data_IF_791422189263
#
_entry.id   IF_791422189263
#
_cell.length_a   1.000
_cell.length_b   1.000
_cell.length_c   1.000
_cell.angle_alpha   90.00
_cell.angle_beta   90.00
_cell.angle_gamma   90.00
#
_symmetry.space_group_name_H-M   'P 1'
#
loop_
_entity.id
_entity.type
_entity.pdbx_description
1 polymer ?
#
# COMPACT_ATOMS: atom_id res chain seq x y z
N UNK A 1 36.42 62.25 19.40
CA UNK A 1 36.66 60.79 20.00
C UNK A 1 35.28 59.65 19.81
N UNK A 2 35.61 58.81 19.37
CA UNK A 2 34.92 57.47 18.64
C UNK A 2 33.77 57.23 20.06
N UNK A 3 32.28 56.99 19.85
CA UNK A 3 31.41 57.03 20.81
C UNK A 3 31.83 55.29 20.95
N UNK A 4 32.24 55.25 22.88
CA UNK A 4 32.29 53.93 23.21
C UNK A 4 31.16 53.15 23.13
N UNK A 5 30.69 51.81 22.68
CA UNK A 5 29.63 51.86 22.49
C UNK A 5 29.49 50.44 23.98
N UNK A 6 28.13 50.98 24.32
CA UNK A 6 27.77 49.63 25.75
C UNK A 6 28.12 48.22 26.08
N UNK A 7 28.90 47.33 24.62
CA UNK A 7 29.11 46.12 24.72
C UNK A 7 30.58 46.25 25.15
N UNK A 8 31.20 47.21 25.81
CA UNK A 8 32.37 47.12 26.39
C UNK A 8 32.48 46.83 28.03
N UNK A 9 31.30 47.10 28.25
CA UNK A 9 31.69 46.52 29.88
C UNK A 9 31.23 44.92 29.96
N UNK A 10 30.77 43.87 29.22
CA UNK A 10 30.44 42.61 29.09
C UNK A 10 31.93 41.84 28.39
N UNK A 11 32.87 42.58 28.91
CA UNK A 11 34.86 41.77 28.05
C UNK A 11 35.00 41.56 29.37
N UNK A 12 34.61 40.21 29.88
CA UNK A 12 34.88 39.49 31.08
C UNK A 12 36.99 39.31 31.08
N UNK A 13 37.00 39.13 30.32
CA UNK A 13 38.98 39.19 30.38
C UNK A 13 40.05 40.61 30.24
N UNK A 14 40.61 40.27 30.87
CA UNK A 14 41.42 41.24 31.38
C UNK A 14 42.38 41.60 30.04
N UNK A 15 42.05 43.04 29.41
CA UNK A 15 43.05 43.51 28.39
C UNK A 15 44.60 43.70 28.72
N UNK A 16 45.34 42.25 28.16
CA UNK A 16 46.92 42.83 28.01
C UNK A 16 47.17 44.37 27.30
N UNK A 17 47.85 44.88 28.03
CA UNK A 17 48.32 46.20 27.64
C UNK A 17 48.78 46.06 25.75
N UNK A 18 48.71 47.17 24.95
CA UNK A 18 48.43 47.24 23.56
C UNK A 18 50.29 47.20 23.51
N UNK A 19 50.86 47.91 24.08
CA UNK A 19 52.49 47.64 24.40
C UNK A 19 52.97 46.10 24.08
N UNK A 20 52.42 45.14 24.80
CA UNK A 20 53.05 44.00 24.51
C UNK A 20 52.18 42.89 23.58
N UNK A 21 51.47 43.43 22.91
CA UNK A 21 50.92 42.87 21.91
C UNK A 21 51.47 42.97 20.90
N UNK A 22 52.87 41.68 20.69
CA UNK A 22 53.13 41.58 19.23
C UNK A 22 52.59 41.18 18.07
N UNK A 23 52.22 42.25 17.22
CA UNK A 23 51.15 41.91 15.77
C UNK A 23 52.48 41.16 14.61
N UNK A 24 52.02 40.17 14.46
CA UNK A 24 52.35 39.37 13.69
C UNK A 24 51.56 39.12 12.51
N UNK A 25 52.19 39.21 11.04
CA UNK A 25 51.24 39.04 9.79
C UNK A 25 50.82 37.77 9.78
N UNK A 26 51.70 36.59 10.46
CA UNK A 26 50.84 35.27 10.19
C UNK A 26 49.96 35.32 11.28
N UNK A 27 49.90 35.70 12.50
CA UNK A 27 48.44 35.78 12.83
C UNK A 27 47.13 36.42 12.67
N UNK A 28 47.61 37.60 11.67
CA UNK A 28 46.46 38.05 10.60
C UNK A 28 45.93 37.47 9.84
N UNK A 29 46.65 35.96 9.17
CA UNK A 29 46.22 35.23 8.44
C UNK A 29 45.63 33.75 8.71
N UNK A 30 46.47 33.37 10.22
CA UNK A 30 45.55 32.15 10.88
C UNK A 30 44.03 33.09 11.77
N UNK A 31 44.26 33.78 12.01
CA UNK A 31 42.58 34.71 12.15
C UNK A 31 41.18 34.64 11.24
N UNK A 32 42.09 35.31 9.82
CA UNK A 32 40.83 35.49 9.13
C UNK A 32 40.56 33.65 8.34
N UNK A 33 41.51 32.78 8.47
CA UNK A 33 41.79 31.26 8.01
C UNK A 33 40.48 31.22 9.40
N UNK A 34 40.93 30.86 10.40
CA UNK A 34 39.95 30.39 11.76
C UNK A 34 38.40 30.66 11.62
N UNK A 35 38.14 32.27 10.96
CA UNK A 35 36.85 33.04 10.92
C UNK A 35 36.32 31.92 10.34
N UNK A 36 36.92 31.80 9.02
CA UNK A 36 35.86 31.32 7.97
C UNK A 36 36.03 29.89 8.46
N UNK A 37 36.41 29.29 8.86
CA UNK A 37 36.43 27.80 9.42
C UNK A 37 35.29 27.72 10.00
N UNK A 38 35.31 28.50 11.23
CA UNK A 38 34.12 29.08 12.16
C UNK A 38 32.66 29.03 11.67
N UNK A 39 32.68 29.72 10.40
CA UNK A 39 32.04 30.59 9.80
C UNK A 39 31.04 29.00 9.08
N UNK A 40 32.23 27.87 8.42
CA UNK A 40 31.59 26.66 7.28
C UNK A 40 31.13 25.74 8.58
N UNK A 41 31.74 25.64 9.45
CA UNK A 41 31.14 24.56 10.96
C UNK A 41 30.13 25.21 11.44
N UNK A 42 29.78 26.48 11.56
CA UNK A 42 28.58 26.88 11.95
C UNK A 42 27.39 26.81 11.12
N UNK A 43 27.91 26.59 9.67
CA UNK A 43 26.71 26.52 8.92
C UNK A 43 26.84 25.35 8.79
N UNK A 44 27.33 24.21 9.06
CA UNK A 44 26.94 22.76 8.97
C UNK A 44 26.11 22.31 9.97
N UNK A 45 26.44 22.76 11.35
CA UNK A 45 25.82 23.13 12.54
C UNK A 45 24.38 23.10 12.26
N UNK A 46 24.56 24.23 11.52
CA UNK A 46 23.19 24.97 11.42
C UNK A 46 22.35 24.25 10.58
N UNK A 47 22.84 23.71 9.59
CA UNK A 47 22.21 22.80 8.65
C UNK A 47 22.27 21.38 8.94
N UNK A 48 22.71 20.31 10.06
CA UNK A 48 22.36 19.52 10.68
C UNK A 48 21.25 19.81 11.50
N UNK A 49 21.18 20.75 12.05
CA UNK A 49 20.25 20.94 13.42
C UNK A 49 18.62 21.80 12.70
N UNK A 50 18.51 21.89 11.46
CA UNK A 50 17.57 21.76 10.40
C UNK A 50 17.44 20.41 9.77
N UNK A 51 18.24 19.53 9.73
CA UNK A 51 17.97 18.34 9.41
C UNK A 51 16.79 17.13 10.02
N UNK A 52 16.18 16.75 9.18
CA UNK A 52 14.74 16.03 9.49
C UNK A 52 15.19 14.73 9.83
N UNK A 53 15.14 13.90 10.62
CA UNK A 53 15.48 12.13 10.43
C UNK A 53 14.36 11.41 10.38
N UNK A 54 13.87 10.02 10.43
CA UNK A 54 12.84 9.65 10.48
C UNK A 54 13.04 8.46 11.26
N UNK A 55 12.64 8.50 12.55
CA UNK A 55 13.04 6.65 13.30
C UNK A 55 11.81 5.89 13.54
N UNK A 56 12.32 4.75 12.96
CA UNK A 56 10.92 3.96 13.02
C UNK A 56 11.32 3.04 14.17
N UNK A 57 9.95 2.94 14.69
CA UNK A 57 10.38 2.46 15.81
C UNK A 57 9.23 1.42 15.90
N UNK A 58 9.05 0.31 16.51
CA UNK A 58 8.28 -1.10 16.71
C UNK A 58 7.54 -1.16 18.16
N UNK A 59 5.64 -0.81 17.78
CA UNK A 59 4.92 -0.97 18.77
C UNK A 59 4.23 -1.75 18.63
N UNK A 60 3.52 -2.21 19.72
CA UNK A 60 2.05 -3.06 19.83
C UNK A 60 0.77 -2.30 19.25
N UNK A 61 -0.05 -2.85 18.06
CA UNK A 61 -0.71 -2.35 17.61
C UNK A 61 -2.22 -2.35 18.76
N UNK A 62 -2.82 -1.49 19.14
CA UNK A 62 -3.96 -1.57 20.12
C UNK A 62 -5.29 -0.71 19.07
N UNK A 63 -4.66 -1.17 17.73
CA UNK A 63 -6.71 -0.52 17.57
C UNK A 63 -7.33 -2.12 17.54
N UNK A 64 -8.65 -1.37 18.07
CA UNK A 64 -10.02 -2.42 17.51
C UNK A 64 -10.96 -2.18 16.87
N UNK A 65 -11.12 -2.62 16.49
CA UNK A 65 -12.42 -2.84 15.52
C UNK A 65 -12.46 -1.46 13.91
N UNK A 66 -10.75 -1.56 13.98
CA UNK A 66 -10.62 -0.39 12.82
C UNK A 66 -11.13 -0.78 11.34
N UNK A 67 -11.18 -0.38 10.52
CA UNK A 67 -11.52 -0.96 9.11
C UNK A 67 -10.14 -0.68 8.63
N UNK A 68 -9.93 -1.25 7.43
CA UNK A 68 -9.50 -0.98 6.10
C UNK A 68 -9.25 -1.13 4.60
N UNK A 69 -8.86 -0.36 3.75
CA UNK A 69 -9.49 -0.85 2.18
C UNK A 69 -7.98 -1.37 1.80
N UNK A 70 -8.39 -2.39 0.87
CA UNK A 70 -7.50 -2.63 -0.32
C UNK A 70 -7.70 -2.48 -1.37
N UNK A 71 -6.32 -2.00 -2.49
CA UNK A 71 -6.82 -1.38 -3.59
C UNK A 71 -6.43 -2.36 -4.57
N UNK A 72 -6.79 -3.53 -5.60
CA UNK A 72 -6.83 -3.96 -6.47
C UNK A 72 -7.20 -3.51 -7.68
N UNK A 73 -5.96 -3.97 -9.03
CA UNK A 73 -5.89 -4.15 -9.82
C UNK A 73 -5.73 -5.31 -10.63
N UNK A 74 -6.31 -5.85 -11.05
CA UNK A 74 -6.17 -7.41 -11.50
C UNK A 74 -6.70 -7.87 -12.89
N UNK A 75 -6.08 -8.56 -14.01
CA UNK A 75 -6.36 -8.94 -15.27
C UNK A 75 -6.63 -10.07 -14.93
N UNK A 76 -7.87 -10.63 -15.66
CA UNK A 76 -7.82 -12.80 -16.10
C UNK A 76 -7.87 -12.11 -17.65
N UNK A 77 -7.27 -12.52 -18.63
CA UNK A 77 -7.45 -12.54 -19.62
C UNK A 77 -8.28 -13.86 -20.84
N UNK A 78 -8.03 -14.89 -20.02
CA UNK A 78 -9.58 -15.85 -20.59
C UNK A 78 -10.52 -16.13 -18.97
N UNK A 79 -11.41 -15.24 -18.73
CA UNK A 79 -12.29 -15.33 -18.03
C UNK A 79 -13.04 -13.79 -17.80
N UNK A 80 -14.69 -14.30 -18.60
CA UNK A 80 -15.51 -13.35 -18.53
C UNK A 80 -15.95 -13.18 -17.49
N UNK A 81 -16.14 -11.24 -17.28
CA UNK A 81 -16.61 -10.78 -16.15
C UNK A 81 -18.02 -10.80 -15.62
N UNK A 82 -18.82 -11.51 -16.83
CA UNK A 82 -19.88 -12.30 -15.86
C UNK A 82 -19.96 -13.49 -15.20
N UNK A 83 -18.52 -14.36 -15.71
CA UNK A 83 -18.85 -15.45 -14.62
C UNK A 83 -17.53 -15.25 -13.50
N UNK A 84 -17.08 -14.10 -13.75
CA UNK A 84 -15.86 -13.79 -12.20
C UNK A 84 -16.35 -13.15 -11.26
N UNK A 85 -16.14 -13.83 -10.27
CA UNK A 85 -16.85 -13.42 -8.40
C UNK A 85 -15.84 -13.01 -8.22
N UNK A 86 -16.26 -11.57 -7.20
CA UNK A 86 -15.37 -10.99 -5.95
C UNK A 86 -15.44 -11.45 -4.99
N UNK A 87 -15.59 -12.32 -3.72
CA UNK A 87 -15.69 -12.29 -2.65
C UNK A 87 -15.04 -12.16 -1.59
N UNK A 88 -15.38 -11.60 -0.32
CA UNK A 88 -15.00 -11.62 0.62
C UNK A 88 -15.01 -11.83 2.41
N UNK A 89 -14.49 -12.80 3.14
CA UNK A 89 -14.67 -13.54 4.47
C UNK A 89 -14.17 -13.00 5.02
N UNK A 90 -14.89 -12.34 6.61
CA UNK A 90 -13.27 -12.27 7.71
C UNK A 90 -13.99 -13.48 8.59
N UNK A 91 -12.88 -13.55 9.62
CA UNK A 91 -12.97 -14.46 10.90
C UNK A 91 -14.03 -14.13 11.83
N UNK A 92 -15.15 -13.21 11.72
CA UNK A 92 -16.84 -12.95 12.30
C UNK A 92 -17.73 -13.62 11.73
N UNK A 93 -17.09 -14.29 10.37
CA UNK A 93 -18.12 -14.76 9.30
C UNK A 93 -19.21 -13.70 8.85
N UNK A 94 -18.90 -12.23 8.92
CA UNK A 94 -19.38 -11.15 7.81
C UNK A 94 -18.92 -11.44 6.54
N UNK A 95 -20.26 -11.29 5.76
CA UNK A 95 -19.56 -11.97 4.37
C UNK A 95 -20.14 -10.66 3.43
N UNK A 96 -19.53 -10.22 2.66
CA UNK A 96 -19.75 -9.28 1.44
C UNK A 96 -19.82 -10.09 -0.14
N UNK A 97 -20.69 -10.98 -0.23
CA UNK A 97 -20.88 -11.21 -1.49
C UNK A 97 -21.36 -9.82 -2.50
N UNK A 98 -20.36 -9.72 -3.21
CA UNK A 98 -20.43 -9.36 -4.94
C UNK A 98 -21.52 -7.49 -4.49
N UNK A 99 -20.60 -7.29 -3.50
CA UNK A 99 -21.43 -6.08 -2.93
C UNK A 99 -20.55 -5.47 -2.51
N UNK A 100 -19.42 -4.44 -3.46
CA UNK A 100 -18.55 -3.67 -3.39
C UNK A 100 -18.90 -2.58 -4.29
N UNK A 101 -19.00 -1.06 -3.57
CA UNK A 101 -19.24 0.05 -3.36
C UNK A 101 -17.31 0.41 -3.83
N UNK A 102 -17.28 0.51 -5.07
CA UNK A 102 -15.90 1.53 -5.83
C UNK A 102 -14.93 0.20 -6.26
N UNK A 103 -15.69 -1.06 -6.75
CA UNK A 103 -15.34 -2.08 -7.52
C UNK A 103 -15.63 -1.91 -8.70
N UNK A 104 -15.08 -2.09 -10.40
CA UNK A 104 -15.34 -2.08 -11.45
C UNK A 104 -14.61 -3.02 -12.06
N UNK A 105 -15.59 -3.73 -12.62
CA UNK A 105 -15.61 -5.06 -13.78
C UNK A 105 -15.05 -4.53 -15.14
N UNK A 106 -14.35 -4.83 -16.02
CA UNK A 106 -13.96 -4.05 -17.14
C UNK A 106 -13.64 -5.06 -17.85
N UNK A 107 -14.80 -4.83 -18.73
CA UNK A 107 -14.61 -5.69 -19.78
C UNK A 107 -13.98 -6.12 -20.97
N UNK A 108 -12.71 -6.53 -21.25
CA UNK A 108 -11.43 -6.58 -22.09
C UNK A 108 -12.05 -7.66 -22.91
N UNK A 109 -11.55 -7.09 -24.48
CA UNK A 109 -11.35 -8.03 -25.59
C UNK A 109 -10.17 -8.84 -25.45
N UNK A 110 -10.58 -9.79 -26.52
CA UNK A 110 -9.63 -11.30 -26.47
C UNK A 110 -8.24 -11.33 -26.65
N UNK A 111 -7.04 -11.31 -25.81
CA UNK A 111 -5.78 -11.16 -26.17
C UNK A 111 -5.57 -11.29 -27.55
N UNK A 112 -6.03 -12.17 -28.39
CA UNK A 112 -5.82 -12.18 -29.87
C UNK A 112 -6.02 -11.20 -30.84
N UNK A 113 -7.16 -10.45 -30.19
CA UNK A 113 -7.23 -9.16 -31.04
C UNK A 113 -6.59 -7.70 -30.48
N UNK A 114 -5.75 -8.22 -29.65
CA UNK A 114 -4.29 -6.86 -29.50
C UNK A 114 -5.23 -6.41 -27.88
N UNK A 115 -6.20 -7.12 -27.63
CA UNK A 115 -6.39 -6.48 -25.91
C UNK A 115 -6.72 -4.96 -25.69
N UNK A 116 -7.96 -4.77 -25.79
CA UNK A 116 -8.84 -3.28 -25.29
C UNK A 116 -10.11 -3.30 -24.58
N UNK A 117 -10.24 -2.18 -23.29
CA UNK A 117 -11.46 -1.81 -22.73
C UNK A 117 -12.21 -2.13 -23.55
N UNK A 118 -13.52 -2.88 -23.56
CA UNK A 118 -14.78 -3.04 -24.10
C UNK A 118 -16.24 -2.13 -23.33
N UNK A 119 -15.75 -2.29 -22.16
CA UNK A 119 -16.74 -1.84 -21.12
C UNK A 119 -16.25 -1.86 -19.51
N UNK A 120 -17.41 -0.77 -18.75
CA UNK A 120 -16.80 -0.60 -17.54
C UNK A 120 -18.24 -0.61 -16.88
N UNK A 121 -18.34 -1.98 -16.07
CA UNK A 121 -19.55 -1.94 -14.97
C UNK A 121 -19.20 -2.02 -13.74
N UNK A 122 -19.67 -0.97 -13.00
CA UNK A 122 -19.39 -1.13 -11.41
C UNK A 122 -20.05 -2.06 -10.82
N UNK A 123 -19.28 -2.89 -9.94
CA UNK A 123 -20.40 -3.85 -9.03
C UNK A 123 -20.57 -3.23 -8.39
N UNK A 124 -22.22 -3.01 -8.66
CA UNK A 124 -23.05 -2.31 -7.49
C UNK A 124 -24.13 -3.28 -7.69
N UNK A 125 -24.91 -3.85 -6.52
CA UNK A 125 -26.21 -4.41 -6.78
C UNK A 125 -27.34 -4.28 -7.17
N UNK A 126 -27.49 -2.76 -7.64
CA UNK A 126 -28.58 -2.18 -7.98
C UNK A 126 -28.45 -1.21 -8.91
N UNK A 127 -27.24 -1.43 -10.34
CA UNK A 127 -27.33 -0.84 -10.94
C UNK A 127 -29.07 -0.53 -11.78
N UNK A 128 -28.76 0.94 -11.59
CA UNK A 128 -30.60 1.01 -12.63
C UNK A 128 -30.60 1.01 -13.79
N UNK A 129 -29.63 0.02 -14.75
CA UNK A 129 -29.41 -0.31 -15.87
C UNK A 129 -29.64 -1.82 -16.16
N UNK A 130 -29.28 -2.38 -15.16
CA UNK A 130 -30.67 -3.54 -15.11
C UNK A 130 -32.20 -3.66 -14.71
N UNK A 131 -32.53 -2.22 -14.10
CA UNK A 131 -33.86 -2.85 -13.98
C UNK A 131 -34.94 -2.47 -15.51
N UNK A 132 -35.69 -3.36 -14.86
CA UNK A 132 -36.83 -3.62 -16.34
C UNK A 132 -37.36 -2.25 -16.09
N UNK A 133 -37.65 -1.41 -17.13
CA UNK A 133 -37.63 0.28 -16.96
C UNK A 133 -39.29 -0.10 -18.21
N UNK A 134 -39.63 -1.47 -18.10
CA UNK A 134 -40.60 -1.21 -19.16
C UNK A 134 -41.62 -2.68 -18.32
N UNK A 135 -41.70 -3.15 -17.22
CA UNK A 135 -42.31 -3.71 -16.71
C UNK A 135 -43.25 -2.92 -15.75
N UNK A 136 -44.41 -3.71 -15.71
CA UNK A 136 -45.57 -3.07 -15.42
C UNK A 136 -45.85 -3.01 -13.84
N UNK A 137 -46.09 -2.14 -12.78
CA UNK A 137 -45.58 -1.41 -11.50
C UNK A 137 -46.43 -2.59 -10.54
N UNK A 138 -47.14 -3.50 -11.29
CA UNK A 138 -47.51 -4.71 -10.76
C UNK A 138 -47.83 -5.81 -10.63
N UNK A 139 -46.19 -6.29 -11.88
CA UNK A 139 -46.00 -7.18 -12.33
C UNK A 139 -44.95 -7.94 -11.02
N UNK A 140 -45.11 -9.39 -10.97
CA UNK A 140 -44.67 -10.03 -10.30
C UNK A 140 -43.96 -11.47 -10.52
N UNK A 141 -42.82 -11.32 -11.07
CA UNK A 141 -42.23 -12.82 -12.23
C UNK A 141 -42.01 -13.85 -10.54
N UNK A 142 -42.16 -15.06 -11.43
CA UNK A 142 -42.16 -16.40 -10.22
C UNK A 142 -40.12 -16.46 -9.83
N UNK A 143 -40.42 -17.03 -8.63
CA UNK A 143 -38.85 -17.58 -8.52
C UNK A 143 -38.59 -19.07 -8.89
N UNK A 144 -39.61 -19.75 -9.62
CA UNK A 144 -39.64 -21.23 -10.07
C UNK A 144 -39.45 -22.05 -9.06
N UNK A 145 -39.59 -22.13 -7.74
CA UNK A 145 -39.97 -22.89 -6.65
C UNK A 145 -38.77 -22.48 -5.77
N UNK A 146 -38.24 -21.60 -5.81
CA UNK A 146 -37.17 -20.95 -5.13
C UNK A 146 -37.39 -20.10 -4.30
N UNK A 147 -37.20 -19.54 -2.69
CA UNK A 147 -37.90 -18.46 -2.10
C UNK A 147 -37.20 -17.07 -2.61
N UNK A 148 -38.09 -15.96 -2.98
CA UNK A 148 -37.19 -14.72 -3.42
C UNK A 148 -36.48 -14.44 -2.14
N UNK A 149 -35.44 -14.00 -3.15
CA UNK A 149 -33.96 -12.99 -2.29
C UNK A 149 -34.57 -11.49 -1.28
N UNK A 150 -33.81 -11.84 -0.21
CA UNK A 150 -34.47 -10.45 0.73
C UNK A 150 -34.19 -9.02 0.04
N UNK A 151 -33.06 -8.90 -0.21
CA UNK A 151 -32.96 -8.05 -1.86
C UNK A 151 -33.30 -7.82 -2.99
N UNK A 152 -34.44 -8.64 -3.04
CA UNK A 152 -34.96 -8.35 -4.40
C UNK A 152 -36.22 -6.87 -4.57
N UNK A 153 -36.19 -6.36 -5.73
CA UNK A 153 -37.32 -4.98 -6.31
C UNK A 153 -38.34 -5.07 -5.48
N UNK A 154 -39.17 -6.29 -5.36
CA UNK A 154 -40.53 -6.20 -4.37
C UNK A 154 -40.30 -8.06 -3.60
N UNK A 155 -40.72 -7.69 -2.33
CA UNK A 155 -40.68 -8.57 -1.46
C UNK A 155 -41.43 -10.01 -2.25
N UNK A 156 -41.20 -11.07 -1.94
CA UNK A 156 -41.41 -12.20 -2.54
C UNK A 156 -41.75 -12.28 -4.41
N UNK A 157 -41.14 -11.68 -5.06
CA UNK A 157 -40.86 -11.69 -6.49
C UNK A 157 -39.96 -11.92 -7.06
N UNK A 158 -39.65 -12.35 -7.87
CA UNK A 158 -37.84 -12.09 -8.67
C UNK A 158 -39.05 -11.46 -10.00
N UNK A 159 -38.08 -10.56 -10.64
CA UNK A 159 -38.33 -9.71 -11.59
C UNK A 159 -37.18 -9.47 -12.53
N UNK A 160 -35.91 -10.02 -12.35
CA UNK A 160 -35.17 -10.04 -13.12
C UNK A 160 -34.49 -11.22 -12.89
N UNK A 161 -33.56 -11.56 -14.17
CA UNK A 161 -32.97 -12.30 -14.18
C UNK A 161 -31.85 -12.68 -12.98
N UNK A 162 -31.37 -12.06 -12.37
CA UNK A 162 -30.41 -11.56 -11.61
C UNK A 162 -31.07 -12.08 -9.75
N UNK A 163 -32.20 -12.11 -9.86
CA UNK A 163 -33.39 -12.00 -8.97
C UNK A 163 -33.66 -13.73 -8.99
N UNK A 164 -33.82 -14.55 -9.92
CA UNK A 164 -33.63 -15.55 -9.90
C UNK A 164 -33.01 -16.78 -9.81
N UNK A 165 -31.49 -16.17 -10.36
CA UNK A 165 -30.46 -16.61 -10.04
C UNK A 165 -29.67 -16.76 -8.82
N UNK A 166 -30.13 -15.47 -8.03
CA UNK A 166 -29.76 -14.91 -6.82
C UNK A 166 -30.69 -15.94 -5.59
N UNK A 167 -31.88 -16.29 -6.00
CA UNK A 167 -33.23 -17.49 -5.17
C UNK A 167 -32.66 -18.73 -5.52
N UNK A 168 -32.11 -19.14 -6.48
CA UNK A 168 -31.08 -20.97 -7.21
C UNK A 168 -30.18 -20.92 -6.34
N UNK A 169 -29.44 -20.02 -6.41
CA UNK A 169 -27.91 -19.86 -5.21
C UNK A 169 -28.21 -20.00 -4.02
N UNK A 170 -29.70 -19.13 -3.30
CA UNK A 170 -29.79 -19.34 -1.69
C UNK A 170 -30.56 -21.06 -1.58
N UNK A 171 -30.79 -21.45 -2.34
CA UNK A 171 -31.37 -23.18 -2.65
C UNK A 171 -30.24 -24.32 -2.69
N UNK A 172 -29.26 -23.48 -3.34
CA UNK A 172 -27.64 -24.20 -3.46
C UNK A 172 -28.70 -25.01 -4.87
N UNK A 173 -29.11 -24.44 -6.01
CA UNK A 173 -29.75 -25.22 -6.55
C UNK A 173 -28.31 -24.55 -7.96
N UNK A 174 -28.29 -25.27 -9.01
CA UNK A 174 -27.19 -24.98 -10.21
C UNK A 174 -28.43 -24.24 -11.15
N UNK A 175 -27.97 -23.03 -11.45
CA UNK A 175 -29.01 -22.71 -12.67
C UNK A 175 -28.76 -22.35 -13.59
N UNK A 176 -26.94 -22.56 -14.23
CA UNK A 176 -26.60 -22.87 -15.95
C UNK A 176 -26.95 -21.45 -16.57
N UNK A 177 -27.65 -21.78 -17.44
CA UNK A 177 -28.04 -20.90 -18.46
C UNK A 177 -28.96 -20.33 -18.38
N UNK A 178 -29.86 -20.35 -17.52
CA UNK A 178 -31.15 -19.85 -17.36
C UNK A 178 -32.81 -20.55 -18.26
N UNK A 179 -32.34 -21.78 -18.93
CA UNK A 179 -33.04 -22.42 -19.79
C UNK A 179 -34.81 -22.10 -19.15
N UNK A 180 -35.84 -22.12 -19.27
CA UNK A 180 -37.26 -21.94 -19.11
C UNK A 180 -37.28 -20.76 -17.67
N UNK A 181 -36.49 -19.93 -18.20
CA UNK A 181 -36.71 -18.95 -16.64
C UNK A 181 -37.07 -17.48 -18.18
N UNK A 182 -38.17 -17.11 -17.52
CA UNK A 182 -38.34 -15.76 -18.61
C UNK A 182 -38.09 -14.57 -18.69
N UNK A 183 -37.24 -14.29 -17.06
CA UNK A 183 -36.85 -12.73 -16.94
C UNK A 183 -35.80 -12.98 -17.22
N UNK A 184 -34.48 -14.41 -17.35
CA UNK A 184 -33.25 -14.35 -18.55
C UNK A 184 -33.63 -14.56 -20.06
N UNK A 185 -34.61 -15.46 -20.74
CA UNK A 185 -34.60 -15.15 -21.48
C UNK A 185 -35.22 -13.61 -22.22
N UNK A 186 -35.76 -12.71 -21.54
CA UNK A 186 -35.66 -11.71 -21.66
C UNK A 186 -34.77 -10.43 -21.67
N UNK A 187 -33.81 -10.91 -20.78
CA UNK A 187 -32.35 -10.17 -20.90
C UNK A 187 -31.16 -10.72 -21.35
N UNK A 188 -31.60 -11.66 -22.05
CA UNK A 188 -30.70 -12.06 -23.14
C UNK A 188 -29.27 -12.62 -22.37
N UNK A 189 -29.91 -13.33 -21.50
CA UNK A 189 -28.65 -13.44 -20.21
C UNK A 189 -27.62 -14.74 -20.79
N UNK A 190 -28.46 -16.18 -21.48
CA UNK A 190 -27.62 -17.04 -22.83
C UNK A 190 -26.93 -15.93 -23.79
N UNK A 191 -27.03 -15.51 -24.19
CA UNK A 191 -26.46 -14.93 -25.32
C UNK A 191 -25.58 -13.63 -24.99
N UNK A 192 -25.59 -13.04 -23.38
CA UNK A 192 -24.81 -12.33 -23.68
C UNK A 192 -23.13 -13.19 -22.65
N UNK A 193 -24.26 -14.12 -22.21
CA UNK A 193 -22.48 -15.26 -21.51
C UNK A 193 -21.93 -15.52 -22.76
N UNK A 194 -22.60 -16.07 -24.03
CA UNK A 194 -22.19 -16.68 -24.89
C UNK A 194 -20.76 -16.06 -25.77
N UNK A 195 -21.39 -14.71 -26.23
CA UNK A 195 -20.87 -13.41 -26.50
C UNK A 195 -19.42 -13.16 -26.03
N UNK A 196 -19.64 -13.39 -24.27
CA UNK A 196 -18.34 -12.79 -23.68
C UNK A 196 -17.28 -13.81 -23.36
N UNK A 197 -17.61 -14.91 -23.44
CA UNK A 197 -17.22 -16.51 -23.48
C UNK A 197 -15.54 -16.05 -23.96
N UNK A 198 -14.64 -15.63 -24.92
CA UNK A 198 -14.11 -15.23 -25.75
C UNK A 198 -13.48 -14.06 -24.91
N UNK A 199 -13.91 -13.21 -24.17
CA UNK A 199 -13.19 -12.11 -23.34
C UNK A 199 -12.69 -12.23 -22.25
N UNK A 200 -11.86 -11.65 -21.87
CA UNK A 200 -10.95 -11.12 -20.39
C UNK A 200 -11.99 -10.32 -19.47
N UNK A 201 -11.56 -10.36 -18.00
CA UNK A 201 -11.91 -9.53 -17.67
C UNK A 201 -10.92 -9.00 -16.52
N UNK A 202 -11.11 -6.93 -16.11
CA UNK A 202 -10.18 -6.79 -15.21
C UNK A 202 -10.65 -6.21 -13.90
N UNK A 203 -10.21 -6.44 -12.60
CA UNK A 203 -11.03 -6.12 -11.88
C UNK A 203 -10.41 -5.25 -11.01
N UNK A 204 -10.50 -3.68 -10.76
CA UNK A 204 -10.04 -2.78 -10.73
C UNK A 204 -10.86 -2.17 -9.36
N UNK A 205 -10.38 -1.21 -7.93
CA UNK A 205 -11.13 -0.26 -7.02
C UNK A 205 -10.67 -0.76 -6.03
N UNK A 206 -12.02 -0.28 -5.11
CA UNK A 206 -10.75 -0.36 -3.40
C UNK A 206 -12.14 -1.09 -3.05
N UNK A 207 -11.89 -1.99 -1.69
CA UNK A 207 -12.57 -2.80 -0.83
C UNK A 207 -12.56 -1.98 0.63
N UNK A 208 -13.45 -2.12 0.88
CA UNK A 208 -13.43 -1.59 2.54
C UNK A 208 -13.47 -2.84 3.53
N UNK A 209 -13.05 -3.36 4.38
CA UNK A 209 -12.99 -4.72 5.01
C UNK A 209 -12.53 -4.28 6.12
N UNK A 210 -13.10 -5.37 7.35
CA UNK A 210 -12.78 -5.25 8.59
C UNK A 210 -10.95 -5.45 8.94
N UNK A 211 -10.19 -4.68 9.41
CA UNK A 211 -8.95 -5.21 9.84
C UNK A 211 -8.53 -6.01 10.78
N UNK A 212 -9.38 -7.10 10.30
CA UNK A 212 -8.86 -8.68 11.47
C UNK A 212 -8.66 -9.47 10.00
N UNK A 213 -8.33 -10.58 10.26
CA UNK A 213 -7.71 -12.37 9.84
C UNK A 213 -8.68 -12.27 9.06
N UNK A 214 -8.56 -12.23 7.21
CA UNK A 214 -9.91 -12.94 6.56
C UNK A 214 -9.66 -13.52 5.11
N UNK A 215 -10.28 -13.56 3.84
CA UNK A 215 -9.50 -13.80 2.94
C UNK A 215 -10.76 -13.49 1.99
N UNK A 216 -9.79 -13.20 0.59
CA UNK A 216 -11.03 -12.51 -0.11
C UNK A 216 -10.85 -13.29 -1.62
N UNK A 217 -11.13 -13.68 -2.51
CA UNK A 217 -11.05 -14.51 -3.47
C UNK A 217 -11.69 -14.29 -4.83
N UNK A 218 -11.51 -14.86 -6.34
CA UNK A 218 -11.85 -14.70 -7.37
C UNK A 218 -11.81 -15.70 -7.65
N UNK A 219 -13.41 -16.29 -8.00
CA UNK A 219 -13.93 -17.78 -8.32
C UNK A 219 -14.75 -17.87 -9.11
N UNK A 220 -14.96 -18.69 -10.50
CA UNK A 220 -16.28 -18.69 -11.25
C UNK A 220 -17.15 -18.88 -10.44
N UNK A 221 -18.48 -18.33 -10.87
CA UNK A 221 -20.16 -18.52 -10.62
C UNK A 221 -20.42 -17.97 -9.70
N UNK A 222 -21.78 -17.77 -9.38
CA UNK A 222 -21.91 -17.44 -8.20
C UNK A 222 -21.78 -18.08 -6.61
N UNK A 223 -21.26 -17.13 -6.08
CA UNK A 223 -21.12 -17.42 -4.98
C UNK A 223 -22.27 -17.53 -3.98
N UNK A 224 -22.50 -18.31 -3.14
CA UNK A 224 -23.99 -18.51 -1.95
C UNK A 224 -23.21 -19.50 -0.76
N UNK A 225 -23.83 -18.83 0.20
CA UNK A 225 -23.19 -19.56 1.69
C UNK A 225 -24.73 -20.17 1.88
N UNK A 226 -24.29 -21.07 2.81
CA UNK A 226 -25.20 -21.57 3.28
C UNK A 226 -24.75 -22.64 5.18
N UNK A 227 -24.94 -21.94 6.16
CA UNK A 227 -23.69 -22.29 7.44
C UNK A 227 -22.82 -21.26 6.94
N UNK A 228 -21.65 -22.60 7.56
CA UNK A 228 -20.39 -22.38 7.40
C UNK A 228 -19.93 -23.19 5.91
N UNK A 229 -20.86 -23.24 5.11
CA UNK A 229 -20.35 -23.43 3.62
C UNK A 229 -20.00 -22.44 2.91
N UNK A 230 -19.57 -22.19 2.16
CA UNK A 230 -19.39 -21.04 0.84
C UNK A 230 -19.05 -22.11 -0.53
N UNK A 231 -19.64 -21.72 -1.10
CA UNK A 231 -19.83 -22.27 -2.74
C UNK A 231 -20.23 -21.84 -3.65
N UNK A 232 -19.61 -22.10 -4.93
CA UNK A 232 -20.10 -21.77 -6.21
C UNK A 232 -20.96 -22.37 -7.14
N UNK A 233 -21.24 -21.58 -8.11
CA UNK A 233 -21.77 -23.04 -9.40
C UNK A 233 -21.26 -22.76 -10.20
N UNK A 234 -20.17 -23.40 -10.72
CA UNK A 234 -19.40 -23.80 -11.73
C UNK A 234 -19.88 -24.21 -12.59
N UNK A 235 -21.03 -24.57 -12.63
CA UNK A 235 -21.70 -25.45 -14.07
C UNK A 235 -21.20 -24.47 -15.48
N UNK A 236 -21.30 -23.61 -15.36
CA UNK A 236 -21.60 -22.57 -16.33
C UNK A 236 -19.83 -22.63 -16.98
N UNK A 237 -19.18 -22.45 -15.86
CA UNK A 237 -17.50 -22.41 -15.71
C UNK A 237 -16.71 -24.18 -16.88
N UNK A 238 -17.55 -24.92 -16.84
CA UNK A 238 -17.04 -26.21 -16.69
C UNK A 238 -18.05 -26.43 -18.20
N UNK A 239 -18.90 -26.29 -18.62
CA UNK A 239 -19.78 -26.04 -19.48
C UNK A 239 -18.93 -24.98 -21.08
N UNK A 240 -17.64 -25.29 -20.97
CA UNK A 240 -17.31 -24.52 -22.44
C UNK A 240 -17.26 -25.42 -23.14
N UNK A 241 -17.44 -24.66 -24.53
CA UNK A 241 -16.92 -24.98 -26.35
C UNK A 241 -15.47 -25.48 -26.00
N UNK A 242 -14.48 -26.46 -26.46
CA UNK A 242 -13.35 -26.36 -26.50
C UNK A 242 -12.54 -25.59 -27.19
N UNK A 243 -13.05 -24.45 -27.70
CA UNK A 243 -11.87 -23.52 -28.55
C UNK A 243 -12.04 -22.46 -27.22
N UNK A 244 -13.11 -22.27 -26.65
CA UNK A 244 -13.19 -21.23 -25.11
C UNK A 244 -13.02 -21.30 -24.02
N UNK A 245 -11.93 -22.76 -23.70
CA UNK A 245 -11.77 -23.20 -22.16
C UNK A 245 -11.08 -21.60 -21.36
N UNK A 246 -11.76 -22.05 -20.25
CA UNK A 246 -11.34 -20.89 -19.45
C UNK A 246 -10.10 -21.38 -18.22
N UNK A 247 -9.45 -20.27 -17.91
CA UNK A 247 -8.59 -20.67 -16.91
C UNK A 247 -8.29 -19.41 -15.80
N UNK A 248 -7.55 -19.58 -14.71
CA UNK A 248 -7.03 -18.38 -13.73
C UNK A 248 -5.73 -17.95 -14.35
N UNK A 249 -5.50 -17.81 -15.41
CA UNK A 249 -3.99 -17.12 -15.72
C UNK A 249 -4.67 -15.91 -15.51
N UNK A 250 -3.42 -15.06 -15.10
CA UNK A 250 -3.58 -13.52 -14.24
C UNK A 250 -2.18 -12.52 -14.18
N UNK A 251 -2.68 -11.48 -14.51
CA UNK A 251 -2.06 -10.64 -13.77
C UNK A 251 -1.93 -9.60 -13.00
N UNK A 252 -1.30 -9.56 -11.83
CA UNK A 252 -1.62 -8.42 -11.04
C UNK A 252 -1.04 -7.32 -10.94
N UNK A 253 -1.47 -6.40 -11.39
CA UNK A 253 -1.03 -4.71 -11.72
C UNK A 253 -0.99 -3.81 -10.19
N UNK A 254 -1.46 -3.56 -9.57
CA UNK A 254 -1.32 -3.25 -8.34
C UNK A 254 -2.03 -4.14 -7.29
N UNK A 255 -1.42 -4.90 -6.02
CA UNK A 255 -2.79 -4.78 -4.73
C UNK A 255 -1.80 -4.20 -3.66
N UNK A 256 -2.41 -3.67 -2.85
CA UNK A 256 -2.01 -2.57 -1.94
C UNK A 256 -3.11 -2.44 -0.38
N UNK A 257 -2.92 -2.11 0.97
CA UNK A 257 -3.58 -2.53 1.69
C UNK A 257 -3.31 -0.54 2.58
N UNK A 258 -4.37 0.01 2.24
CA UNK A 258 -4.24 1.34 2.83
C UNK A 258 -3.94 2.09 1.83
N UNK A 259 -3.82 3.45 2.13
CA UNK A 259 -3.25 5.00 1.42
C UNK A 259 -1.96 4.65 1.37
N UNK A 260 -1.18 5.31 0.26
CA UNK A 260 0.39 5.35 0.15
C UNK A 260 1.43 6.50 0.59
N UNK A 261 1.74 6.53 0.96
CA UNK A 261 3.08 7.60 1.72
C UNK A 261 2.75 8.70 0.29
N UNK A 262 2.66 9.89 0.44
CA UNK A 262 2.95 10.92 -0.23
C UNK A 262 4.44 10.62 -0.93
N UNK A 263 4.54 10.85 -2.44
CA UNK A 263 6.28 11.13 -2.92
C UNK A 263 7.25 11.81 -2.17
N UNK A 264 6.31 12.84 -1.96
CA UNK A 264 7.59 14.07 -0.81
C UNK A 264 8.54 13.14 0.26
N UNK A 265 7.22 13.09 1.06
CA UNK A 265 7.60 11.96 2.20
C UNK A 265 8.42 10.73 2.02
N UNK A 266 8.57 10.24 0.75
CA UNK A 266 9.34 8.96 -0.13
C UNK A 266 10.74 9.09 -0.27
N UNK A 267 10.63 10.51 -0.87
CA UNK A 267 11.96 11.06 -1.19
C UNK A 267 12.36 11.51 -0.12
N UNK A 268 12.46 12.26 0.91
CA UNK A 268 12.84 12.38 2.12
C UNK A 268 13.04 11.21 3.05
N UNK A 269 12.82 10.27 3.40
CA UNK A 269 13.31 8.91 3.93
C UNK A 269 14.58 8.43 3.59
N UNK A 270 15.15 9.05 1.94
CA UNK A 270 15.93 8.49 1.50
C UNK A 270 16.62 7.25 1.39
N UNK A 271 17.08 7.02 0.19
CA UNK A 271 17.28 5.86 -0.42
C UNK A 271 18.49 4.56 0.99
N UNK A 272 19.02 5.35 1.87
CA UNK A 272 20.20 4.51 2.62
C UNK A 272 19.13 3.78 3.19
N UNK A 273 18.12 4.55 4.20
CA UNK A 273 16.98 3.67 4.81
C UNK A 273 16.70 2.04 4.14
N UNK A 274 16.88 2.33 2.79
CA UNK A 274 16.19 1.27 1.97
C UNK A 274 16.89 0.35 1.52
N UNK A 275 18.65 0.42 1.75
CA UNK A 275 19.27 -0.50 1.35
C UNK A 275 19.24 -2.07 1.55
N UNK A 276 18.11 -2.72 2.36
CA UNK A 276 17.46 -4.00 1.91
C UNK A 276 16.39 -4.86 1.86
N UNK A 277 15.37 -3.48 1.30
CA UNK A 277 14.30 -3.55 0.92
C UNK A 277 13.67 -2.76 -0.20
N UNK A 278 13.19 -3.14 -1.18
CA UNK A 278 12.77 -2.93 -2.20
C UNK A 278 11.30 -2.89 -1.70
N UNK A 279 10.73 -1.99 -0.70
CA UNK A 279 9.57 -1.58 -0.04
C UNK A 279 8.65 -0.62 -0.28
N UNK A 280 9.02 0.30 -1.83
CA UNK A 280 8.01 0.48 -2.08
C UNK A 280 6.93 -0.08 -3.39
N UNK A 281 7.60 -1.12 -3.78
CA UNK A 281 6.62 -1.99 -4.45
C UNK A 281 5.77 -2.71 -3.97
N UNK A 282 4.57 -2.49 -3.81
CA UNK A 282 3.77 -3.93 -2.87
C UNK A 282 4.38 -5.22 -3.55
N UNK A 283 4.75 -6.43 -3.28
CA UNK A 283 5.25 -7.68 -3.44
C UNK A 283 4.45 -8.43 -4.65
N UNK A 284 3.45 -7.96 -4.77
CA UNK A 284 2.61 -8.67 -6.00
C UNK A 284 2.60 -7.59 -7.27
N UNK A 285 2.31 -6.53 -7.13
CA UNK A 285 2.51 -5.60 -7.79
C UNK A 285 4.04 -6.00 -9.33
N UNK A 286 2.84 -5.80 -10.39
CA UNK A 286 3.15 -6.19 -12.20
C UNK A 286 3.98 -7.77 -12.08
N UNK A 287 3.16 -8.72 -11.08
CA UNK A 287 3.37 -10.44 -11.19
C UNK A 287 2.22 -10.83 -12.52
N UNK A 288 2.49 -11.90 -12.94
CA UNK A 288 1.75 -12.78 -13.27
C UNK A 288 1.91 -14.23 -13.36
N UNK A 289 0.80 -15.19 -13.56
CA UNK A 289 1.03 -15.85 -13.31
C UNK A 289 0.25 -16.70 -14.76
N UNK A 290 0.63 -17.59 -15.54
CA UNK A 290 -0.27 -18.52 -16.29
C UNK A 290 -0.50 -19.82 -15.79
N UNK A 291 -1.30 -20.94 -16.47
CA UNK A 291 -2.19 -22.06 -16.43
C UNK A 291 -2.80 -22.29 -17.49
N UNK A 292 -2.89 -23.37 -17.96
CA UNK A 292 -3.88 -23.99 -18.85
C UNK A 292 -4.85 -24.64 -18.63
N UNK A 293 -4.52 -25.16 -17.34
CA UNK A 293 -5.31 -25.88 -16.54
C UNK A 293 -6.39 -25.53 -16.01
N UNK A 294 -8.19 -25.71 -16.37
CA UNK A 294 -9.13 -25.07 -16.03
C UNK A 294 -8.88 -25.49 -15.05
N UNK A 295 -9.03 -26.38 -13.99
CA UNK A 295 -8.81 -27.00 -12.85
C UNK A 295 -7.47 -26.47 -11.55
N UNK A 296 -7.59 -25.17 -11.88
CA UNK A 296 -5.72 -24.71 -10.82
C UNK A 296 -6.43 -23.85 -10.08
N UNK A 297 -5.53 -23.58 -8.98
CA UNK A 297 -6.00 -22.86 -7.63
C UNK A 297 -4.67 -22.19 -7.58
N UNK A 298 -4.61 -20.90 -7.06
CA UNK A 298 -3.51 -19.91 -6.96
C UNK A 298 -4.13 -19.07 -5.80
N UNK A 299 -2.87 -19.61 -4.85
CA UNK A 299 -3.23 -19.06 -3.49
C UNK A 299 -2.22 -18.36 -3.18
N UNK A 300 -2.27 -17.32 -2.41
CA UNK A 300 -1.62 -16.12 -1.74
C UNK A 300 -1.80 -16.22 -0.37
N UNK A 301 -1.03 -16.08 0.75
CA UNK A 301 -0.65 -15.75 2.10
C UNK A 301 0.17 -14.70 2.43
N UNK A 302 -0.78 -13.69 2.55
CA UNK A 302 -0.52 -12.05 3.22
C UNK A 302 -0.41 -11.87 4.35
N UNK A 303 0.70 -11.47 4.84
CA UNK A 303 1.07 -11.06 6.18
C UNK A 303 0.98 -9.59 5.95
N UNK A 304 0.09 -8.52 6.43
CA UNK A 304 0.37 -7.57 6.42
C UNK A 304 0.75 -7.00 8.05
N UNK A 305 1.42 -5.71 8.01
CA UNK A 305 2.05 -5.36 9.29
C UNK A 305 1.69 -3.54 8.65
N UNK A 306 0.42 -3.04 10.18
CA UNK A 306 0.64 -1.72 9.94
C UNK A 306 1.53 -0.58 10.09
N UNK A 307 1.39 0.36 9.50
CA UNK A 307 2.51 1.53 9.36
C UNK A 307 2.11 3.04 9.76
N UNK A 308 2.87 3.25 10.84
CA UNK A 308 1.75 5.04 10.77
C UNK A 308 3.38 6.03 10.30
N UNK A 309 3.14 7.12 9.86
CA UNK A 309 3.93 8.04 9.17
C UNK A 309 3.32 9.30 10.16
N UNK A 310 4.34 9.56 11.01
CA UNK A 310 4.08 10.79 11.75
C UNK A 310 4.75 11.83 11.92
N UNK A 311 4.27 13.32 11.24
CA UNK A 311 4.88 13.83 10.93
C UNK A 311 5.78 15.16 12.28
N UNK A 312 6.40 16.12 11.48
CA UNK A 312 6.78 16.84 12.84
C UNK A 312 5.68 17.88 13.87
N UNK A 313 4.35 17.69 13.06
CA UNK A 313 3.70 18.83 13.69
C UNK A 313 2.65 17.83 14.11
N UNK A 314 2.70 16.23 14.60
CA UNK A 314 1.83 15.55 14.71
C UNK A 314 1.79 15.77 16.46
N UNK A 315 0.27 15.79 16.46
CA UNK A 315 -0.19 15.99 18.13
C UNK A 315 -0.65 14.69 18.87
N UNK A 316 -0.64 13.97 19.54
CA UNK A 316 -0.94 12.85 20.24
C UNK A 316 -2.75 13.65 20.55
N UNK A 317 -3.22 13.27 19.74
CA UNK A 317 -4.61 13.95 19.89
C UNK A 317 -5.29 12.56 19.44
N UNK A 318 -6.58 12.10 19.87
CA UNK A 318 -7.07 10.66 19.80
C UNK A 318 -7.48 10.55 18.07
N UNK A 319 -6.74 9.91 17.42
CA UNK A 319 -7.08 9.35 16.16
C UNK A 319 -8.60 9.14 16.35
N UNK A 320 -9.43 9.97 15.53
CA UNK A 320 -10.51 9.76 15.59
C UNK A 320 -11.24 9.67 14.01
N UNK A 321 -11.11 8.33 13.77
CA UNK A 321 -11.70 7.63 12.66
C UNK A 321 -13.00 8.25 12.24
N UNK A 322 -12.59 9.13 10.70
CA UNK A 322 -13.76 9.78 10.94
C UNK A 322 -14.53 8.92 9.82
N UNK A 323 -15.48 7.91 9.86
CA UNK A 323 -16.82 6.72 9.48
C UNK A 323 -16.97 7.69 8.48
N UNK A 324 -17.21 9.10 8.05
CA UNK A 324 -17.61 9.61 6.67
C UNK A 324 -16.70 9.87 6.08
N UNK A 325 -15.23 9.51 5.81
CA UNK A 325 -14.24 9.46 5.03
C UNK A 325 -14.53 8.66 3.84
N UNK A 326 -14.25 9.23 2.53
CA UNK A 326 -15.17 8.89 1.53
C UNK A 326 -13.97 7.26 1.00
N UNK A 327 -14.30 6.78 0.15
CA UNK A 327 -13.77 5.80 -0.41
C UNK A 327 -11.96 5.86 -0.69
N UNK A 328 -10.99 5.82 -0.56
CA UNK A 328 -9.96 6.24 -0.64
C UNK A 328 -9.01 6.90 0.24
N UNK A 329 -9.71 7.57 0.98
CA UNK A 329 -9.31 8.60 2.06
C UNK A 329 -9.42 8.40 3.32
N UNK A 330 -8.98 7.20 4.18
CA UNK A 330 -9.36 6.01 4.79
C UNK A 330 -7.68 5.82 4.86
N UNK A 331 -7.35 6.40 6.63
CA UNK A 331 -5.91 6.45 7.15
C UNK A 331 -5.14 7.84 6.99
N UNK A 332 -6.02 8.86 6.27
CA UNK A 332 -4.92 10.16 6.44
C UNK A 332 -5.39 11.66 7.35
N UNK A 333 -5.06 11.46 8.25
CA UNK A 333 -5.00 11.97 9.14
C UNK A 333 -5.04 13.65 9.16
N UNK A 334 -5.52 14.39 9.48
CA UNK A 334 -5.47 16.07 9.37
C UNK A 334 -4.38 16.42 9.75
N UNK A 335 -3.23 16.51 10.93
CA UNK A 335 -2.56 16.11 11.50
C UNK A 335 -1.30 16.05 10.33
N UNK A 336 -1.44 15.19 9.17
CA UNK A 336 -0.57 14.42 8.24
C UNK A 336 -0.05 13.85 8.57
N UNK A 337 -0.37 13.09 9.76
CA UNK A 337 -0.41 11.86 9.81
C UNK A 337 -1.20 10.50 8.88
N UNK A 338 -0.21 9.37 8.63
CA UNK A 338 -0.68 8.27 7.29
C UNK A 338 -0.72 7.03 8.04
N UNK A 339 -1.69 6.55 7.92
CA UNK A 339 -1.85 5.30 8.43
C UNK A 339 -1.70 3.89 6.89
N UNK A 340 -0.65 3.98 6.70
CA UNK A 340 -0.20 2.43 5.56
C UNK A 340 -0.20 1.20 6.26
N UNK A 341 -0.31 0.46 5.39
CA UNK A 341 0.01 -0.88 5.32
C UNK A 341 1.47 -1.50 4.09
N UNK A 342 2.07 -2.32 4.89
CA UNK A 342 2.88 -3.16 4.06
C UNK A 342 2.97 -4.71 4.57
N UNK A 343 2.99 -5.53 3.15
CA UNK A 343 3.18 -6.83 3.32
C UNK A 343 3.74 -7.76 3.32
N UNK A 344 4.24 -8.83 3.80
CA UNK A 344 4.99 -9.96 2.77
C UNK A 344 3.72 -10.66 1.99
N UNK A 345 4.50 -11.45 1.45
CA UNK A 345 3.51 -12.65 0.72
C UNK A 345 4.07 -14.06 0.14
N UNK A 346 3.51 -15.08 0.24
CA UNK A 346 3.65 -16.32 0.33
C UNK A 346 2.81 -16.92 -0.80
N UNK A 347 3.17 -17.58 -1.67
CA UNK A 347 2.58 -17.47 -2.94
C UNK A 347 2.35 -19.35 -3.62
N UNK A 348 1.60 -19.95 -3.06
CA UNK A 348 1.30 -20.76 -3.99
C UNK A 348 0.11 -21.73 -4.70
N UNK A 349 0.85 -22.05 -5.52
CA UNK A 349 -0.16 -22.87 -6.66
C UNK A 349 -0.33 -24.46 -7.00
N UNK A 350 -1.97 -24.79 -7.28
CA UNK A 350 -2.05 -26.56 -7.19
C UNK A 350 -2.67 -26.41 -8.13
N UNK A 351 -2.87 -28.07 -9.05
CA UNK A 351 -3.76 -28.46 -9.63
C UNK A 351 -4.65 -29.19 -9.19
N UNK A 352 -6.56 -29.04 -8.82
CA UNK A 352 -7.17 -29.71 -8.31
C UNK A 352 -7.31 -30.91 -8.81
N UNK A 353 -6.91 -32.03 -9.42
CA UNK A 353 -6.67 -33.15 -10.19
C UNK A 353 -6.11 -33.57 -9.11
N UNK A 354 -4.67 -32.78 -8.35
CA UNK A 354 -3.67 -33.68 -7.64
C UNK A 354 -2.71 -34.00 -8.13
N UNK A 355 -1.52 -34.48 -7.34
CA UNK A 355 -0.63 -34.83 -7.82
C UNK A 355 0.58 -34.57 -7.05
N UNK A 356 2.05 -34.48 -7.78
CA UNK A 356 2.99 -34.03 -7.55
C UNK A 356 3.71 -33.19 -8.42
N UNK A 357 4.16 -31.77 -8.05
CA UNK A 357 5.15 -30.52 -8.39
C UNK A 357 6.02 -31.14 -9.09
N UNK A 358 6.72 -32.49 -9.55
CA UNK A 358 7.46 -33.13 -10.42
C UNK A 358 8.08 -32.17 -11.81
N UNK A 359 7.00 -31.73 -12.12
CA UNK A 359 7.28 -30.85 -13.22
C UNK A 359 8.12 -29.50 -12.81
N UNK A 360 7.85 -29.17 -11.63
CA UNK A 360 8.81 -28.19 -10.96
C UNK A 360 9.98 -28.40 -9.99
N UNK A 361 10.15 -29.44 -9.97
CA UNK A 361 11.42 -30.39 -9.90
C UNK A 361 10.87 -30.42 -7.95
N UNK A 362 10.06 -30.24 -7.71
CA UNK A 362 9.76 -30.21 -6.18
C UNK A 362 8.39 -31.70 -5.97
N UNK A 363 9.04 -33.02 -6.41
CA UNK A 363 8.25 -34.39 -6.19
C UNK A 363 7.78 -34.47 -4.83
N UNK A 364 8.27 -33.71 -3.79
CA UNK A 364 7.80 -34.09 -2.43
C UNK A 364 6.41 -33.24 -2.28
N UNK A 365 6.43 -32.44 -2.68
CA UNK A 365 4.80 -31.67 -2.64
C UNK A 365 3.80 -32.60 -3.09
N UNK A 366 2.66 -32.94 -2.77
CA UNK A 366 1.61 -33.92 -3.21
C UNK A 366 0.85 -33.12 -2.58
N UNK A 367 -0.28 -32.82 -3.69
CA UNK A 367 -1.52 -31.74 -3.66
C UNK A 367 -2.58 -33.12 -3.53
N UNK A 368 -3.39 -32.47 -2.72
CA UNK A 368 -4.55 -33.21 -2.30
C UNK A 368 -5.29 -33.02 -3.70
N UNK A 369 -6.44 -33.82 -4.35
CA UNK A 369 -7.73 -33.96 -4.61
C UNK A 369 -8.84 -32.74 -4.61
N UNK A 370 -9.03 -32.23 -5.39
CA UNK A 370 -10.46 -31.36 -5.40
C UNK A 370 -10.02 -30.11 -4.80
N UNK A 371 -11.07 -29.22 -4.55
CA UNK A 371 -11.31 -27.46 -4.25
C UNK A 371 -11.93 -26.60 -5.62
N UNK A 372 -11.78 -25.71 -5.33
CA UNK A 372 -12.79 -24.65 -6.33
C UNK A 372 -11.39 -23.95 -7.29
N UNK A 373 -11.48 -24.09 -8.50
CA UNK A 373 -10.20 -23.03 -9.27
C UNK A 373 -10.86 -22.05 -9.07
N UNK A 374 -9.67 -21.17 -8.82
CA UNK A 374 -9.49 -19.87 -8.70
C UNK A 374 -8.60 -19.26 -8.19
N UNK A 375 -8.18 -17.58 -7.66
CA UNK A 375 -7.61 -16.99 -6.76
C UNK A 375 -7.64 -16.41 -5.95
N UNK A 376 -7.42 -16.77 -4.67
CA UNK A 376 -7.54 -16.83 -3.79
C UNK A 376 -6.61 -15.88 -2.46
N UNK A 377 -6.76 -14.81 -1.67
CA UNK A 377 -5.95 -13.89 -1.04
C UNK A 377 -6.16 -14.13 0.57
N UNK A 378 -5.66 -14.87 1.39
CA UNK A 378 -5.74 -15.53 2.63
C UNK A 378 -4.90 -14.05 3.18
N UNK A 379 -5.43 -13.35 4.11
CA UNK A 379 -4.48 -11.97 4.63
C UNK A 379 -4.26 -12.07 6.34
N UNK A 380 -3.72 -11.69 6.99
CA UNK A 380 -3.17 -11.86 8.81
C UNK A 380 -2.84 -10.58 9.11
N UNK A 381 -3.34 -9.91 10.07
CA UNK A 381 -2.66 -8.64 10.36
C UNK A 381 -1.51 -9.23 11.72
N UNK A 382 -0.52 -8.28 11.74
CA UNK A 382 0.46 -8.48 12.77
C UNK A 382 0.06 -7.68 13.88
N UNK A 383 0.06 -8.02 14.93
CA UNK A 383 0.21 -7.72 16.27
C UNK A 383 0.64 -6.42 16.34
N UNK A 384 1.98 -6.03 15.72
CA UNK A 384 3.17 -5.41 15.99
C UNK A 384 2.65 -4.33 14.70
N UNK A 385 3.17 -3.01 14.94
CA UNK A 385 3.04 -1.62 14.20
C UNK A 385 4.29 -0.95 13.95
N UNK A 386 4.97 -0.23 13.12
CA UNK A 386 6.29 0.03 12.65
C UNK A 386 5.24 1.54 12.82
N UNK A 387 6.07 2.65 13.10
CA UNK A 387 5.77 4.19 13.43
C UNK A 387 7.14 4.79 12.72
N UNK A 388 6.83 5.41 11.81
CA UNK A 388 7.74 6.44 10.99
C UNK A 388 7.60 7.57 11.96
N UNK A 389 8.11 7.89 12.89
CA UNK A 389 8.29 9.25 13.32
C UNK A 389 9.37 10.41 12.66
N UNK A 390 8.51 11.35 12.36
CA UNK A 390 9.55 12.78 11.76
C UNK A 390 10.43 12.84 13.04
N UNK A 391 11.77 13.32 12.97
CA UNK A 391 12.26 14.17 14.65
C UNK A 391 13.53 14.86 13.66
N UNK A 392 14.22 16.33 14.34
CA UNK A 392 14.84 16.75 14.33
C UNK A 392 15.71 15.91 14.81
N UNK A 393 16.94 15.89 13.97
CA UNK A 393 18.58 15.36 14.25
C UNK A 393 19.02 16.03 15.82
N UNK A 394 19.01 17.08 15.85
CA UNK A 394 19.10 17.88 16.70
C UNK A 394 18.43 18.65 17.74
N UNK A 395 18.68 18.60 18.97
CA UNK A 395 17.42 19.61 19.79
C UNK A 395 18.53 21.07 19.77
N UNK A 396 17.64 22.32 20.06
CA UNK A 396 18.04 23.70 20.15
C UNK A 396 19.43 23.08 21.28
N UNK A 397 19.32 22.88 22.50
CA UNK A 397 20.63 22.83 23.31
C UNK A 397 22.02 22.16 22.32
N UNK A 398 21.78 20.64 21.50
CA UNK A 398 22.34 20.20 21.44
C UNK A 398 23.10 21.38 20.11
N UNK A 399 22.22 22.03 19.65
CA UNK A 399 23.26 22.86 18.47
C UNK A 399 24.08 23.87 19.15
N UNK A 400 23.02 24.38 20.63
CA UNK A 400 23.88 25.18 20.88
C UNK A 400 25.27 25.16 21.88
N UNK A 401 25.44 24.11 22.13
CA UNK A 401 26.70 23.26 22.68
C UNK A 401 27.48 22.68 21.45
N UNK A 402 27.35 22.49 20.24
CA UNK A 402 27.75 22.38 19.04
C UNK A 402 28.20 23.61 18.49
N UNK A 403 27.71 24.67 18.65
CA UNK A 403 28.56 26.38 18.27
C UNK A 403 29.62 26.59 19.24
N UNK A 404 28.98 26.44 20.70
CA UNK A 404 30.47 26.43 21.77
C UNK A 404 31.44 25.79 21.24
N UNK A 405 31.31 24.14 21.01
CA UNK A 405 32.82 23.86 20.33
C UNK A 405 33.32 24.02 19.56
N UNK A 406 32.42 24.66 18.59
CA UNK A 406 33.18 24.88 17.48
C UNK A 406 33.79 26.21 17.50
N UNK A 407 33.66 27.07 17.95
CA UNK A 407 34.46 28.11 18.57
C UNK A 407 35.24 27.81 19.32
N UNK A 408 35.38 27.41 20.67
CA UNK A 408 36.34 26.88 21.06
C UNK A 408 37.10 25.73 20.76
N UNK A 409 37.11 24.84 19.95
CA UNK A 409 37.92 24.41 19.62
C UNK A 409 38.64 25.36 18.25
N UNK A 410 38.14 25.61 17.44
CA UNK A 410 38.53 26.52 16.36
C UNK A 410 39.73 27.34 17.01
N UNK A 411 39.51 28.08 18.08
CA UNK A 411 40.41 29.21 18.63
C UNK A 411 41.78 28.00 19.47
N UNK A 412 41.55 27.04 20.27
CA UNK A 412 42.29 26.61 20.41
C UNK A 412 43.60 25.71 19.30
N UNK A 413 43.23 25.50 18.44
CA UNK A 413 43.71 24.63 17.11
C UNK A 413 44.59 25.87 16.85
N UNK A 414 43.82 27.12 16.46
CA UNK A 414 44.22 28.41 15.96
C UNK A 414 45.74 28.87 16.73
N UNK A 415 45.31 29.05 18.10
CA UNK A 415 46.30 29.19 18.80
C UNK A 415 47.87 28.14 18.63
N UNK A 416 47.35 27.00 19.07
CA UNK A 416 48.49 26.30 19.00
C UNK A 416 49.31 26.00 17.27
N UNK A 417 48.59 26.36 16.74
CA UNK A 417 49.37 26.59 15.20
C UNK A 417 49.53 28.09 15.53
N UNK A 418 49.42 29.20 16.11
CA UNK A 418 50.50 30.36 15.77
C UNK A 418 51.25 30.66 16.45
N UNK A 419 51.40 29.34 17.73
CA UNK A 419 52.57 29.39 18.72
C UNK A 419 53.61 28.50 17.92
N UNK A 420 52.97 27.36 17.55
CA UNK A 420 53.82 26.92 16.70
C UNK A 420 54.73 27.28 15.10
N UNK A 421 54.16 28.08 14.47
CA UNK A 421 54.34 29.06 13.63
C UNK A 421 55.41 30.17 13.68
N UNK A 422 54.85 30.78 14.74
CA UNK A 422 56.01 31.69 15.66
C UNK A 422 57.25 30.96 16.32
N UNK A 423 57.16 30.30 17.27
CA UNK A 423 58.46 29.77 17.77
C UNK A 423 59.07 29.15 16.68
N UNK A 424 58.88 28.42 15.59
CA UNK A 424 59.15 27.74 14.46
C UNK A 424 59.96 28.36 13.72
N UNK A 425 59.46 30.15 13.23
CA UNK A 425 60.21 30.69 12.66
C UNK A 425 61.44 31.76 13.14
N UNK A 426 60.92 31.50 14.79
CA UNK A 426 62.04 32.59 15.57
C UNK A 426 63.49 31.29 15.66
N UNK A 427 63.42 30.13 15.66
CA UNK A 427 64.19 29.12 15.33
C UNK A 427 64.91 28.94 13.91
N UNK A 428 64.43 29.05 13.24
CA UNK A 428 64.78 29.27 11.54
C UNK A 428 65.97 30.42 11.63
N UNK A 429 65.39 31.69 11.97
CA UNK A 429 65.79 32.72 11.91
C UNK A 429 67.31 32.62 12.79
N UNK A 430 67.52 31.81 14.10
CA UNK A 430 68.32 31.82 14.76
C UNK A 430 69.42 30.44 14.62
N UNK A 431 69.24 29.82 13.52
CA UNK A 431 70.20 28.63 12.80
C UNK A 431 70.62 29.16 11.49
N UNK A 432 69.25 30.08 10.90
CA UNK A 432 70.48 31.07 9.61
C UNK A 432 71.21 32.12 10.26
N UNK A 433 71.32 32.26 11.52
CA UNK A 433 71.92 33.62 11.81
C UNK A 433 73.44 32.87 12.55
N UNK A 434 73.44 31.61 12.36
CA UNK A 434 74.88 30.82 12.62
C UNK A 434 75.08 30.14 11.56
N UNK A 435 75.16 30.15 10.33
CA UNK A 435 75.38 29.84 9.23
C UNK A 435 75.88 30.80 8.18
N UNK A 436 75.96 32.52 8.32
CA UNK A 436 76.33 33.58 8.07
C UNK A 436 77.28 33.61 9.56
#
# INVERSE_FOLDING_TARGET
MPAKSRFTRLDAFTKTVDEARIRTTSGGIVTIVSLIVVLWLAWGEWADYRRIEIHPELIVDKGRGERMEIHLNMTFPKMPCELLTLDVMDVSGEQQHGVMHGVNKVRLRSQKEGGGVIDVKALDLHSRDDSAEHLDPNYCGPCYGAQAPANAQKPGCCNTCEEVREAYAQASWAFGKGEGVEQCTREHYAERLEEQRQEGCRIEGNLRVNKVVGNFHLAPGRSFSNGNMHVHDLKNYWDTPADAQHDFTHTVHSLRFGPQLPDQVTKKMGKRAYAWTNHHGNPLDNTHQDTNDPNYNFMYFVKIVPTSYLALNWQKSAYQEDESSGLGLLGQGSDGSVETHQYSVTSHKRSLAGGDDAAEGHQERLHSRGGIPGVFFSYDISPMKVINREERAKTFTGFLTGLCAIIGGTLTVAAAVDRGVFEGGMRLKKMRSKDL
#
